data_IF_732577860257
#
_entry.id   IF_732577860257
#
_cell.length_a   1.000
_cell.length_b   1.000
_cell.length_c   1.000
_cell.angle_alpha   90.00
_cell.angle_beta   90.00
_cell.angle_gamma   90.00
#
_symmetry.space_group_name_H-M   'P 1'
#
loop_
_entity.id
_entity.type
_entity.pdbx_description
1 polymer ?
#
# COMPACT_ATOMS: atom_id res chain seq x y z
N UNK A 1 3.74 3.37 21.91
CA UNK A 1 3.59 4.55 20.75
C UNK A 1 2.30 4.18 20.21
N UNK A 2 1.44 5.03 20.23
CA UNK A 2 0.36 5.27 19.39
C UNK A 2 0.51 5.55 18.16
N UNK A 3 0.57 4.19 17.42
CA UNK A 3 0.20 4.29 15.92
C UNK A 3 -0.99 5.23 15.58
N UNK A 4 -0.60 6.65 14.89
CA UNK A 4 -1.99 7.26 14.71
C UNK A 4 -2.34 7.25 13.43
N UNK A 5 -3.20 5.77 13.26
CA UNK A 5 -3.74 5.83 12.22
C UNK A 5 -4.10 6.77 11.43
N UNK A 6 -3.65 7.41 10.46
CA UNK A 6 -3.59 8.45 9.26
C UNK A 6 -4.88 8.26 8.95
N UNK A 7 -6.08 8.86 8.77
CA UNK A 7 -6.94 8.74 7.81
C UNK A 7 -6.84 9.17 6.42
N UNK A 8 -6.74 8.09 5.53
CA UNK A 8 -6.37 8.42 4.17
C UNK A 8 -8.01 8.45 3.65
N UNK A 9 -8.09 10.01 2.99
CA UNK A 9 -9.18 10.62 2.21
C UNK A 9 -9.08 10.17 0.72
N UNK A 10 -9.76 9.47 -0.10
CA UNK A 10 -9.43 9.48 -1.21
C UNK A 10 -10.73 10.40 -1.91
N UNK A 11 -10.66 11.66 -2.29
CA UNK A 11 -11.14 12.25 -3.44
C UNK A 11 -12.09 11.73 -4.38
N UNK A 12 -13.59 12.41 -4.39
CA UNK A 12 -14.26 11.64 -5.42
C UNK A 12 -14.02 11.80 -6.84
N UNK A 13 -13.14 12.73 -7.18
CA UNK A 13 -12.52 12.79 -8.82
C UNK A 13 -11.23 12.47 -8.73
N UNK A 14 -10.78 11.41 -7.86
CA UNK A 14 -9.37 10.81 -7.95
C UNK A 14 -10.45 9.37 -8.10
N UNK A 15 -9.74 8.08 -9.21
CA UNK A 15 -9.92 7.17 -9.35
C UNK A 15 -8.81 5.88 -9.21
N UNK A 16 -8.36 4.79 -8.70
CA UNK A 16 -7.57 4.01 -8.70
C UNK A 16 -6.49 4.10 -10.21
N UNK A 17 -7.57 3.65 -11.32
CA UNK A 17 -6.86 3.73 -12.22
C UNK A 17 -5.76 5.11 -12.95
N UNK A 18 -5.95 6.32 -12.59
CA UNK A 18 -5.14 6.97 -11.81
C UNK A 18 -3.95 7.01 -11.62
N UNK A 19 -3.37 6.36 -10.69
CA UNK A 19 -2.18 5.64 -10.01
C UNK A 19 -1.50 5.29 -11.13
N UNK A 20 -2.12 5.10 -12.48
CA UNK A 20 -1.52 3.92 -13.28
C UNK A 20 -0.29 2.96 -13.02
N UNK A 21 -0.64 2.42 -11.96
CA UNK A 21 0.15 1.41 -11.86
C UNK A 21 0.78 0.29 -12.62
N UNK A 22 2.23 0.44 -12.31
CA UNK A 22 2.61 -1.05 -13.55
C UNK A 22 3.65 -1.52 -12.66
N UNK A 23 4.09 -2.66 -13.33
CA UNK A 23 4.92 -3.53 -12.34
C UNK A 23 6.43 -4.08 -13.87
N UNK A 24 7.34 -3.15 -13.73
CA UNK A 24 8.12 -3.29 -14.69
C UNK A 24 9.08 -4.65 -14.18
N UNK A 25 9.66 -5.37 -14.79
CA UNK A 25 10.83 -6.60 -14.94
C UNK A 25 11.59 -6.13 -13.21
N UNK A 26 12.06 -4.76 -13.20
CA UNK A 26 12.92 -4.81 -12.40
C UNK A 26 12.00 -5.30 -10.93
N UNK A 27 10.96 -5.33 -10.94
CA UNK A 27 10.57 -5.96 -9.39
C UNK A 27 9.59 -4.40 -8.97
N UNK A 28 10.19 -3.52 -9.43
CA UNK A 28 9.47 -2.04 -8.90
C UNK A 28 8.04 -1.24 -9.10
N UNK A 29 7.46 -1.19 -8.21
CA UNK A 29 5.92 -0.69 -8.84
C UNK A 29 6.30 0.48 -9.58
N UNK A 30 5.76 1.12 -10.45
CA UNK A 30 5.79 2.47 -10.90
C UNK A 30 4.20 3.28 -10.91
N UNK A 31 4.41 3.80 -10.42
CA UNK A 31 2.92 4.58 -10.28
C UNK A 31 3.12 6.35 -10.39
N UNK A 32 1.58 7.18 -10.64
CA UNK A 32 1.88 8.35 -10.29
C UNK A 32 2.15 9.00 -9.23
N UNK A 33 2.86 9.31 -9.03
CA UNK A 33 3.31 10.67 -7.50
C UNK A 33 1.75 11.71 -7.55
N UNK A 34 1.39 12.26 -8.58
CA UNK A 34 0.48 13.55 -8.31
C UNK A 34 -0.51 13.10 -7.52
N UNK A 35 -1.24 11.59 -7.93
CA UNK A 35 -1.93 10.99 -7.53
C UNK A 35 -2.60 11.16 -6.03
N UNK A 36 -1.14 9.86 -5.52
CA UNK A 36 -0.62 10.18 -4.22
C UNK A 36 -0.41 11.54 -3.19
N UNK A 37 0.20 12.69 -4.36
CA UNK A 37 0.21 14.32 -3.56
C UNK A 37 -1.52 14.28 -3.26
N UNK A 38 -2.48 13.96 -4.32
CA UNK A 38 -3.92 14.91 -4.19
C UNK A 38 -4.33 13.76 -2.67
N UNK A 39 -4.14 13.08 -2.76
CA UNK A 39 -4.79 12.45 -1.73
C UNK A 39 -4.44 12.58 -0.39
N UNK A 40 -2.65 13.18 -0.09
CA UNK A 40 -1.83 12.81 0.77
C UNK A 40 -2.46 14.67 1.18
N UNK A 41 -2.88 15.77 0.26
CA UNK A 41 -3.47 16.94 1.09
C UNK A 41 -4.66 16.76 1.07
N UNK A 42 -5.68 15.82 0.41
CA UNK A 42 -7.09 15.48 0.90
C UNK A 42 -7.02 14.77 2.58
N UNK A 43 -5.94 14.13 2.69
CA UNK A 43 -5.79 13.43 4.11
C UNK A 43 -5.40 14.33 5.31
N UNK A 44 -6.22 14.02 6.48
CA UNK A 44 -5.38 14.72 7.97
C UNK A 44 -4.47 13.55 8.54
N UNK A 45 -3.24 14.29 8.55
CA UNK A 45 -2.01 13.38 9.44
C UNK A 45 -1.19 12.34 8.29
N UNK A 46 -1.27 12.63 6.92
CA UNK A 46 -0.38 11.64 5.96
C UNK A 46 0.22 13.09 5.34
N UNK A 47 1.50 13.13 5.77
CA UNK A 47 2.30 14.26 4.81
C UNK A 47 2.88 13.53 4.09
N UNK A 48 3.05 13.64 2.33
CA UNK A 48 3.67 13.36 1.23
C UNK A 48 5.25 12.73 1.80
N UNK A 49 6.21 13.39 2.78
CA UNK A 49 7.21 12.99 3.29
C UNK A 49 7.54 11.84 3.70
N UNK A 50 6.57 11.54 4.63
CA UNK A 50 6.24 9.60 5.25
C UNK A 50 6.30 8.82 4.05
N UNK A 51 5.26 9.23 2.97
CA UNK A 51 5.56 8.36 1.95
C UNK A 51 6.85 8.35 1.11
N UNK A 52 7.64 9.71 0.63
CA UNK A 52 8.70 9.68 -0.04
C UNK A 52 9.57 9.24 0.29
N UNK A 53 10.09 9.56 2.25
CA UNK A 53 10.86 9.33 2.84
C UNK A 53 10.97 7.60 3.57
N UNK A 54 9.73 7.77 3.76
CA UNK A 54 9.44 6.24 4.22
C UNK A 54 10.10 5.20 3.51
N UNK A 55 10.33 3.70 4.37
CA UNK A 55 10.64 2.48 3.83
C UNK A 55 9.58 2.30 2.56
N UNK A 56 9.87 1.56 1.71
CA UNK A 56 8.86 1.49 0.15
C UNK A 56 7.46 1.12 0.98
N UNK A 57 7.23 0.37 1.96
CA UNK A 57 6.26 -0.35 2.10
C UNK A 57 5.58 0.97 2.62
N UNK A 58 5.49 1.92 3.07
CA UNK A 58 4.35 2.83 3.42
C UNK A 58 3.87 3.15 2.08
N UNK A 59 4.29 3.41 0.87
CA UNK A 59 3.38 3.83 -0.52
C UNK A 59 2.44 2.62 -0.69
N UNK A 60 3.41 1.19 -0.57
CA UNK A 60 2.52 -0.18 -1.30
C UNK A 60 1.37 -0.08 0.16
N UNK A 61 1.44 0.09 1.08
CA UNK A 61 -0.07 0.00 2.58
C UNK A 61 -0.86 0.76 1.80
N UNK A 62 -0.94 2.24 1.42
CA UNK A 62 -1.81 2.96 0.83
C UNK A 62 -2.58 2.30 -0.42
N UNK A 63 -1.59 1.67 -1.49
CA UNK A 63 -1.86 1.30 -2.66
C UNK A 63 -2.79 0.26 -1.76
N UNK A 64 -2.49 -1.28 -1.42
CA UNK A 64 -2.80 -2.16 -1.08
C UNK A 64 -4.60 -1.68 -0.30
N UNK A 65 -4.25 -0.81 0.65
CA UNK A 65 -5.36 -0.44 1.33
C UNK A 65 -6.62 0.40 0.64
N UNK A 66 -6.08 1.44 -0.05
CA UNK A 66 -7.09 1.48 -1.38
C UNK A 66 -7.63 0.52 -2.44
N UNK A 67 -7.28 0.03 -3.32
CA UNK A 67 -7.56 -0.84 -3.64
C UNK A 67 -8.49 -2.02 -3.05
N UNK A 68 -8.00 -2.62 -1.78
CA UNK A 68 -9.17 -3.50 -1.02
C UNK A 68 -10.49 -2.53 -0.97
N UNK A 69 -10.49 -1.68 -0.43
CA UNK A 69 -11.85 -0.53 -0.71
C UNK A 69 -12.67 -0.57 -2.09
N UNK A 70 -11.83 -0.40 -3.22
CA UNK A 70 -12.57 -0.31 -4.36
C UNK A 70 -13.21 -1.62 -4.96
N UNK A 71 -12.06 -2.92 -4.13
CA UNK A 71 -12.83 -4.68 -4.80
C UNK A 71 -13.96 -4.70 -3.88
N UNK A 72 -14.43 -4.17 -2.21
CA UNK A 72 -15.03 -4.18 -1.93
C UNK A 72 -16.43 -2.96 -2.23
N UNK A 73 -16.01 -2.64 -3.27
CA UNK A 73 -17.25 -1.70 -3.75
C UNK A 73 -17.65 -2.06 -5.01
N UNK A 74 -17.28 -3.50 -4.71
CA UNK A 74 -17.45 -3.77 -6.74
C UNK A 74 -16.30 -3.39 -7.76
N UNK A 75 -15.32 -2.87 -7.34
CA UNK A 75 -14.65 -2.62 -9.00
C UNK A 75 -13.73 -3.38 -9.44
N UNK A 76 -12.86 -2.80 -10.09
CA UNK A 76 -12.21 -3.72 -11.07
C UNK A 76 -10.90 -4.44 -10.72
N UNK A 77 -10.69 -5.80 -10.93
CA UNK A 77 -9.46 -6.12 -10.60
C UNK A 77 -8.12 -5.65 -11.36
N UNK A 78 -7.00 -5.51 -11.04
CA UNK A 78 -6.10 -4.87 -10.88
C UNK A 78 -4.64 -6.13 -10.70
N UNK A 79 -3.91 -6.53 -11.57
CA UNK A 79 -3.13 -7.68 -11.81
C UNK A 79 -1.74 -7.29 -10.42
N UNK A 80 -1.34 -5.84 -11.03
CA UNK A 80 -0.39 -5.30 -9.89
C UNK A 80 -0.58 -5.37 -8.09
N UNK A 81 -1.81 -4.81 -7.81
CA UNK A 81 -1.85 -4.88 -6.55
C UNK A 81 -2.60 -6.01 -6.15
N UNK A 82 -3.31 -7.28 -6.86
CA UNK A 82 -3.41 -8.54 -6.46
C UNK A 82 -1.20 -9.27 -6.51
N UNK A 83 -1.25 -8.97 -7.21
CA UNK A 83 0.69 -9.78 -7.23
C UNK A 83 1.13 -9.47 -5.89
N UNK A 84 0.99 -7.58 -5.69
CA UNK A 84 1.28 -7.36 -4.06
C UNK A 84 1.20 -7.65 -2.82
N UNK A 85 -0.32 -7.69 -3.38
CA UNK A 85 -0.88 -8.85 -1.71
C UNK A 85 -0.31 -9.55 -1.64
N UNK A 86 -0.52 -10.83 -2.71
CA UNK A 86 -0.18 -11.73 -2.86
C UNK A 86 1.67 -11.92 -2.31
N UNK A 87 2.41 -11.07 -2.35
CA UNK A 87 3.79 -11.31 -1.77
C UNK A 87 3.59 -10.63 -0.33
N UNK A 88 3.03 -9.43 -0.27
CA UNK A 88 2.85 -9.20 1.71
C UNK A 88 2.23 -10.12 2.50
N UNK A 89 1.39 -11.10 1.85
CA UNK A 89 0.75 -12.24 2.52
C UNK A 89 1.45 -13.11 2.85
N UNK A 90 2.38 -13.89 2.12
CA UNK A 90 3.46 -14.55 1.81
C UNK A 90 4.74 -13.90 3.01
N UNK A 91 4.87 -12.90 2.97
CA UNK A 91 6.12 -12.19 4.15
C UNK A 91 5.27 -12.20 4.77
N UNK A 92 4.46 -12.14 5.55
CA UNK A 92 3.29 -12.41 6.94
C UNK A 92 3.35 -13.90 6.86
N UNK A 93 3.21 -14.93 6.81
CA UNK A 93 3.52 -16.11 7.05
C UNK A 93 4.93 -16.73 7.03
N UNK A 94 5.76 -15.53 6.36
CA UNK A 94 7.26 -16.82 6.35
C UNK A 94 7.99 -15.44 7.66
N UNK A 95 6.91 -14.45 7.81
CA UNK A 95 7.71 -14.14 9.40
C UNK A 95 7.01 -14.14 10.86
N UNK A 96 6.03 -15.18 10.63
CA UNK A 96 5.44 -15.83 12.10
C UNK A 96 6.03 -17.05 12.22
N UNK A 97 6.59 -18.03 11.25
CA UNK A 97 7.53 -19.25 11.38
C UNK A 97 8.72 -18.80 12.05
N UNK A 98 9.48 -17.72 12.31
CA UNK A 98 10.43 -17.60 12.89
C UNK A 98 10.88 -17.24 14.26
N UNK A 99 9.85 -17.14 14.90
CA UNK A 99 9.70 -16.94 16.48
C UNK A 99 9.91 -17.80 17.19
N UNK A 100 9.79 -19.44 16.80
CA UNK A 100 9.38 -20.35 17.60
C UNK A 100 10.87 -21.35 17.58
N UNK A 101 11.79 -20.61 17.77
CA UNK A 101 13.15 -21.81 17.31
C UNK A 101 14.13 -21.29 18.36
N UNK A 102 13.83 -20.67 20.11
CA UNK A 102 15.02 -20.25 20.66
C UNK A 102 14.11 -20.59 22.05
N UNK A 103 14.04 -22.02 22.41
CA UNK A 103 14.08 -22.46 23.59
C UNK A 103 14.20 -24.04 23.33
N UNK A 104 15.43 -24.20 23.43
CA UNK A 104 15.70 -25.61 24.12
C UNK A 104 17.75 -25.43 23.54
N UNK A 105 18.73 -25.38 24.73
CA UNK A 105 19.60 -26.08 25.22
C UNK A 105 20.16 -25.60 26.03
#
# INVERSE_FOLDING_TARGET
>A
MEQRQARVVIPDHLSFTDLRLKRPETGKIEFEWDVVKQICESSEGLPIEHLENGLEDNVVGLILGWYLVIRENGGEADPVPEELLAEVMENEAESASRDDESGLT
#
